data_IF_890004101649
#
_entry.id   IF_890004101649
#
_cell.length_a   1.000
_cell.length_b   1.000
_cell.length_c   1.000
_cell.angle_alpha   90.00
_cell.angle_beta   90.00
_cell.angle_gamma   90.00
#
_symmetry.space_group_name_H-M   'P 1'
#
loop_
_entity.id
_entity.type
_entity.pdbx_description
1 polymer ?
#
# COMPACT_ATOMS: atom_id res chain seq x y z
N UNK A 1 -14.14 25.68 -13.94
CA UNK A 1 -14.55 24.38 -13.51
C UNK A 1 -14.30 24.19 -12.49
N UNK A 2 -15.21 23.88 -11.81
CA UNK A 2 -14.78 23.60 -10.11
C UNK A 2 -13.92 22.23 -9.98
N UNK A 3 -13.12 22.11 -9.34
CA UNK A 3 -12.36 21.20 -9.04
C UNK A 3 -12.75 19.82 -9.43
N UNK A 4 -11.77 19.20 -10.15
CA UNK A 4 -12.11 18.00 -10.23
C UNK A 4 -12.25 16.79 -9.89
N UNK A 5 -12.99 15.99 -9.29
CA UNK A 5 -12.89 15.12 -8.57
C UNK A 5 -11.56 14.09 -8.59
N UNK A 6 -11.25 13.97 -6.96
CA UNK A 6 -9.60 13.70 -6.65
C UNK A 6 -10.36 12.48 -5.54
N UNK A 7 -8.90 11.56 -5.76
CA UNK A 7 -9.19 10.30 -4.49
C UNK A 7 -9.15 11.11 -3.20
N UNK A 8 -9.74 10.40 -2.30
CA UNK A 8 -9.46 11.09 -0.99
C UNK A 8 -8.04 11.23 -0.53
N UNK A 9 -7.94 11.54 0.62
CA UNK A 9 -5.82 11.51 0.97
C UNK A 9 -5.03 11.59 -0.30
N UNK A 10 -5.28 12.04 -1.21
CA UNK A 10 -4.27 11.55 -1.97
C UNK A 10 -3.00 11.91 -2.25
N UNK A 11 -2.82 12.83 -1.60
CA UNK A 11 -1.70 13.49 -0.81
C UNK A 11 -1.10 12.32 0.23
N UNK A 12 -1.83 11.73 0.53
CA UNK A 12 -1.40 10.69 1.71
C UNK A 12 -0.97 11.62 3.07
N UNK A 13 -1.87 12.90 3.37
CA UNK A 13 -1.20 13.55 4.25
C UNK A 13 -1.64 13.26 5.75
N UNK A 14 -2.89 12.02 5.40
CA UNK A 14 -4.22 11.87 6.74
C UNK A 14 -3.66 10.42 7.05
N UNK A 15 -3.72 10.53 8.37
CA UNK A 15 -2.98 9.01 9.13
C UNK A 15 -3.34 9.24 10.62
N UNK A 16 -3.78 8.14 11.26
CA UNK A 16 -4.02 7.29 12.43
C UNK A 16 -3.27 6.42 12.78
N UNK A 17 -2.99 6.22 14.21
CA UNK A 17 -2.14 4.49 15.04
C UNK A 17 -3.13 4.39 15.57
N UNK A 18 -3.62 3.66 15.86
CA UNK A 18 -4.18 3.18 17.05
C UNK A 18 -3.44 1.27 17.34
N UNK A 19 -3.92 1.08 19.19
CA UNK A 19 -4.22 -0.12 19.23
C UNK A 19 -5.50 -0.70 19.33
N UNK A 20 -5.65 -1.92 19.03
CA UNK A 20 -6.60 -2.94 19.15
C UNK A 20 -6.08 -3.96 19.72
N UNK A 21 -7.26 -4.42 20.84
CA UNK A 21 -6.95 -5.78 21.45
C UNK A 21 -5.38 -6.78 21.38
N UNK A 22 -5.53 -7.49 19.80
CA UNK A 22 -4.68 -8.31 19.95
C UNK A 22 -3.51 -7.80 18.61
N UNK A 23 -3.58 -6.33 18.05
CA UNK A 23 -3.25 -5.71 17.42
C UNK A 23 -2.65 -4.39 17.78
N UNK A 24 -1.23 -4.28 17.67
CA UNK A 24 -0.22 -3.24 18.16
C UNK A 24 0.38 -2.12 16.89
N UNK A 25 -0.05 -0.78 17.34
CA UNK A 25 1.10 -0.10 16.09
C UNK A 25 0.10 -0.22 14.88
N UNK A 26 -1.84 -0.27 14.81
CA UNK A 26 -2.46 -0.13 14.02
C UNK A 26 -2.27 0.69 13.01
N UNK A 27 -1.73 0.93 11.83
CA UNK A 27 -1.88 2.28 10.68
C UNK A 27 -3.27 2.32 10.27
N UNK A 28 -4.02 3.60 10.46
CA UNK A 28 -4.72 3.91 8.76
C UNK A 28 -4.59 5.04 7.73
N UNK A 29 -4.71 4.71 6.51
CA UNK A 29 -4.17 5.46 5.74
C UNK A 29 -5.43 7.00 5.33
N UNK A 30 -6.02 7.15 7.31
CA UNK A 30 -7.17 8.36 6.52
C UNK A 30 -7.27 8.85 8.52
N UNK A 31 -8.10 10.10 8.13
CA UNK A 31 -8.28 10.50 9.88
C UNK A 31 -9.11 9.76 10.65
N UNK A 32 -9.19 9.54 11.84
CA UNK A 32 -10.31 9.00 12.49
C UNK A 32 -12.25 9.56 12.62
N UNK A 33 -12.20 10.57 11.90
CA UNK A 33 -13.29 11.66 11.62
C UNK A 33 -14.02 10.80 10.02
N UNK A 34 -13.14 10.07 9.09
CA UNK A 34 -13.28 9.93 7.85
C UNK A 34 -13.13 8.35 7.74
N UNK A 35 -14.69 8.08 6.37
CA UNK A 35 -15.35 7.22 6.20
C UNK A 35 -13.79 6.03 6.15
N UNK A 36 -14.14 4.58 5.66
CA UNK A 36 -13.37 3.45 5.35
C UNK A 36 -12.70 3.93 3.73
N UNK A 37 -12.35 4.19 3.06
CA UNK A 37 -12.28 4.52 1.78
C UNK A 37 -11.04 3.70 1.31
N UNK A 38 -10.15 4.25 1.66
CA UNK A 38 -8.55 3.48 2.04
C UNK A 38 -8.70 1.97 3.03
N UNK A 39 -8.17 0.59 2.32
CA UNK A 39 -8.02 -0.64 2.66
C UNK A 39 -6.94 -0.73 2.67
N UNK A 40 -5.97 -1.49 4.21
CA UNK A 40 -5.07 -1.75 4.11
C UNK A 40 -5.36 -3.60 4.80
N UNK A 41 -4.18 -3.71 4.62
CA UNK A 41 -3.75 -5.75 5.23
C UNK A 41 -3.70 -5.96 6.36
N UNK A 42 -3.16 -4.61 7.51
CA UNK A 42 -2.70 -4.06 8.33
C UNK A 42 -3.22 -5.04 9.42
N UNK A 43 -3.89 -5.91 9.23
CA UNK A 43 -4.71 -6.45 10.54
C UNK A 43 -3.72 -7.81 10.59
N UNK A 44 -3.76 -8.12 9.47
CA UNK A 44 -3.35 -9.86 8.98
C UNK A 44 -1.61 -9.35 9.48
N UNK A 45 -1.12 -8.87 9.55
CA UNK A 45 0.73 -8.54 9.93
C UNK A 45 0.34 -7.91 11.22
N UNK A 46 -0.27 -7.64 12.05
CA UNK A 46 -0.17 -6.87 13.15
C UNK A 46 -0.55 -7.43 14.38
N UNK A 47 -0.84 -8.44 14.48
CA UNK A 47 -1.54 -9.53 15.31
C UNK A 47 -0.15 -9.84 16.00
N UNK A 48 -0.50 -8.99 17.36
CA UNK A 48 0.35 -9.48 18.50
C UNK A 48 0.35 -10.87 19.63
N UNK A 49 1.54 -11.49 19.41
CA UNK A 49 1.61 -12.82 20.32
C UNK A 49 2.35 -12.78 21.20
N UNK A 50 3.25 -11.70 22.06
CA UNK A 50 3.88 -11.42 22.99
C UNK A 50 5.41 -11.09 22.39
N UNK A 51 6.35 -10.96 23.18
CA UNK A 51 7.58 -10.75 22.75
C UNK A 51 8.21 -11.11 22.07
N UNK A 52 8.10 -12.04 21.74
CA UNK A 52 8.74 -13.34 20.82
C UNK A 52 8.27 -13.32 19.46
N UNK A 53 6.67 -12.63 19.08
CA UNK A 53 6.31 -12.76 17.65
C UNK A 53 6.86 -11.12 17.18
N UNK A 54 7.03 -11.39 15.99
CA UNK A 54 7.07 -10.24 14.85
C UNK A 54 5.48 -9.88 14.45
N UNK A 55 5.79 -8.48 14.46
CA UNK A 55 4.50 -8.15 13.77
C UNK A 55 4.67 -6.57 13.65
N UNK A 56 3.84 -5.97 12.60
CA UNK A 56 4.01 -5.03 12.17
C UNK A 56 3.53 -4.33 11.19
N UNK A 57 3.01 -3.04 11.33
CA UNK A 57 2.04 -2.21 10.06
C UNK A 57 2.42 -2.55 8.38
N UNK A 58 1.90 -3.28 7.55
CA UNK A 58 2.55 -3.52 6.53
C UNK A 58 2.04 -2.21 5.56
N UNK A 59 1.13 -1.32 5.78
CA UNK A 59 0.95 0.04 5.42
C UNK A 59 1.24 0.75 6.72
N UNK A 60 2.09 1.94 6.40
CA UNK A 60 2.10 2.78 7.78
C UNK A 60 2.59 4.50 6.86
N UNK A 61 2.45 5.47 7.16
CA UNK A 61 2.60 6.57 7.18
C UNK A 61 4.44 6.89 6.95
N UNK A 62 5.05 7.73 5.77
CA UNK A 62 6.58 7.53 6.28
C UNK A 62 6.60 9.13 6.44
N UNK A 63 8.17 9.45 6.50
CA UNK A 63 8.55 10.73 6.24
C UNK A 63 9.50 10.60 5.08
N UNK A 64 9.79 9.88 4.66
CA UNK A 64 10.62 9.51 3.28
C UNK A 64 9.49 10.21 2.26
N UNK A 65 9.27 10.88 1.85
CA UNK A 65 8.36 11.82 0.69
C UNK A 65 8.83 12.09 -0.49
N UNK A 66 7.95 12.28 -1.48
CA UNK A 66 8.09 12.87 -2.41
C UNK A 66 7.81 14.64 -2.12
N UNK A 67 6.69 15.35 -1.79
CA UNK A 67 5.96 15.94 -1.15
C UNK A 67 5.06 16.16 0.40
N UNK A 68 4.94 17.49 0.86
CA UNK A 68 3.95 17.13 1.30
C UNK A 68 4.83 17.06 2.83
N UNK A 69 3.89 16.17 4.38
CA UNK A 69 4.94 16.19 5.08
C UNK A 69 5.13 14.47 5.03
N UNK A 70 4.05 13.55 4.72
CA UNK A 70 3.80 12.00 4.75
C UNK A 70 3.76 11.59 2.94
N UNK A 71 4.28 10.32 2.94
CA UNK A 71 3.78 9.54 1.99
C UNK A 71 3.42 8.49 2.56
N UNK A 72 2.58 7.76 1.58
CA UNK A 72 2.43 5.97 2.03
C UNK A 72 3.67 5.34 1.91
N UNK A 73 4.17 4.25 2.89
CA UNK A 73 5.10 3.20 2.93
C UNK A 73 4.00 1.83 3.22
N UNK A 74 4.36 1.22 1.87
CA UNK A 74 3.61 -0.07 1.81
C UNK A 74 4.76 -1.11 1.60
N UNK A 75 4.74 -2.20 2.30
CA UNK A 75 6.11 -3.19 2.69
C UNK A 75 5.40 -4.50 2.92
N UNK A 76 6.17 -5.02 2.33
CA UNK A 76 5.96 -6.63 2.67
C UNK A 76 6.82 -7.02 3.66
N UNK A 77 5.90 -7.67 5.07
CA UNK A 77 5.77 -8.05 6.12
C UNK A 77 6.26 -9.62 6.71
N UNK A 78 7.02 -9.81 7.28
CA UNK A 78 7.86 -10.72 7.90
C UNK A 78 7.26 -11.07 9.69
N UNK A 79 6.32 -12.04 9.97
CA UNK A 79 5.69 -11.92 10.73
C UNK A 79 5.45 -13.28 11.48
N UNK A 80 5.28 -13.74 12.14
CA UNK A 80 5.17 -15.21 13.50
C UNK A 80 6.72 -14.89 14.34
N UNK A 81 6.84 -16.23 14.78
CA UNK A 81 7.52 -16.21 15.85
C UNK A 81 9.18 -15.90 15.33
N UNK A 82 9.69 -15.21 16.02
CA UNK A 82 11.24 -14.52 15.92
C UNK A 82 12.10 -16.16 16.41
N UNK A 83 13.13 -16.60 15.47
CA UNK A 83 14.00 -17.18 15.85
C UNK A 83 15.46 -16.31 16.48
N UNK A 84 15.19 -16.35 17.67
CA UNK A 84 16.33 -15.38 18.74
C UNK A 84 17.19 -16.09 18.51
N UNK A 85 18.14 -16.78 18.05
CA UNK A 85 19.29 -17.54 18.09
C UNK A 85 19.99 -16.69 17.98
N UNK A 86 21.10 -15.95 18.81
CA UNK A 86 22.21 -15.59 18.69
C UNK A 86 22.47 -14.05 17.81
N UNK A 87 22.04 -14.29 16.45
CA UNK A 87 22.09 -13.32 15.61
C UNK A 87 21.10 -11.90 15.52
N UNK A 88 20.51 -11.85 16.81
CA UNK A 88 19.90 -10.83 17.30
C UNK A 88 20.68 -9.89 18.01
N UNK A 89 21.23 -10.13 18.99
CA UNK A 89 21.72 -9.99 20.05
C UNK A 89 23.19 -8.67 19.50
N UNK A 90 24.05 -9.63 18.07
CA UNK A 90 24.70 -8.65 16.99
C UNK A 90 24.29 -7.56 15.97
N UNK A 91 23.10 -7.59 15.50
CA UNK A 91 22.38 -6.68 14.77
C UNK A 91 22.37 -7.98 13.37
N UNK A 92 22.93 -9.09 13.49
CA UNK A 92 22.48 -9.73 12.59
C UNK A 92 21.58 -10.72 12.20
N UNK A 93 21.18 -11.00 10.78
CA UNK A 93 19.65 -11.69 10.25
C UNK A 93 19.14 -12.26 11.34
N UNK A 94 18.59 -11.92 12.14
CA UNK A 94 17.73 -13.14 12.65
C UNK A 94 16.62 -13.67 11.64
N UNK A 95 15.94 -15.01 11.73
CA UNK A 95 15.19 -15.39 10.82
C UNK A 95 13.91 -15.69 11.57
N UNK A 96 12.58 -15.68 10.54
CA UNK A 96 10.80 -15.24 11.33
C UNK A 96 10.84 -17.34 11.10
N UNK A 97 10.11 -17.41 11.90
CA UNK A 97 9.40 -18.86 11.98
C UNK A 97 8.02 -18.67 11.68
N UNK A 98 7.67 -18.17 10.29
CA UNK A 98 6.10 -17.67 10.16
C UNK A 98 5.66 -17.27 8.44
N UNK A 99 5.08 -16.28 8.57
CA UNK A 99 4.52 -15.69 7.16
C UNK A 99 5.40 -14.42 6.89
N UNK A 100 5.12 -14.46 5.25
CA UNK A 100 5.76 -13.56 4.56
C UNK A 100 4.33 -12.84 3.72
N UNK A 101 4.39 -11.73 4.48
CA UNK A 101 2.92 -11.23 3.65
C UNK A 101 3.18 -9.87 2.95
N UNK A 102 2.61 -9.92 1.98
CA UNK A 102 2.99 -8.49 0.45
C UNK A 102 1.49 -7.43 0.98
N UNK A 103 2.26 -6.21 1.44
CA UNK A 103 1.90 -4.83 1.69
C UNK A 103 0.61 -4.53 0.85
N UNK A 104 -0.43 -4.30 1.01
CA UNK A 104 -1.58 -4.25 0.25
C UNK A 104 -2.27 -2.38 0.65
N UNK A 105 -2.00 -1.73 0.09
CA UNK A 105 -3.04 -0.18 0.12
C UNK A 105 -4.09 -0.21 -1.19
N UNK A 106 -5.34 -0.77 -0.85
CA UNK A 106 -6.51 -0.34 -1.81
C UNK A 106 -7.69 1.20 -1.77
N UNK A 107 -7.82 1.72 -2.33
CA UNK A 107 -8.51 2.37 -2.74
C UNK A 107 -9.56 1.60 -3.79
N UNK A 108 -11.43 1.64 -3.01
CA UNK A 108 -12.44 1.37 -4.19
C UNK A 108 -13.83 2.02 -3.25
N UNK A 109 -13.96 2.92 -4.21
CA UNK A 109 -15.07 3.58 -3.62
C UNK A 109 -16.22 4.08 -5.33
N UNK A 110 -17.03 4.61 -4.43
CA UNK A 110 -17.85 5.40 -5.96
C UNK A 110 -17.50 6.29 -6.87
N UNK A 111 -17.81 6.14 -7.98
CA UNK A 111 -17.03 7.08 -9.08
C UNK A 111 -17.52 7.47 -10.18
N UNK A 112 -17.84 7.92 -10.47
CA UNK A 112 -19.28 8.65 -11.34
C UNK A 112 -18.66 9.23 -12.78
N UNK A 113 -17.28 9.61 -12.66
CA UNK A 113 -16.35 10.51 -13.87
C UNK A 113 -15.14 9.26 -14.59
N UNK A 114 -14.96 9.62 -15.87
CA UNK A 114 -13.95 9.44 -16.40
C UNK A 114 -12.66 10.27 -16.55
N UNK A 115 -11.78 9.96 -15.73
CA UNK A 115 -10.39 10.84 -15.88
C UNK A 115 -9.66 9.32 -17.00
N UNK A 116 -8.84 10.34 -17.84
CA UNK A 116 -8.27 10.22 -19.11
C UNK A 116 -6.75 9.71 -18.68
N UNK A 117 -6.32 9.68 -17.22
CA UNK A 117 -4.80 9.35 -16.85
C UNK A 117 -5.04 9.15 -15.36
N UNK A 118 -4.07 8.17 -14.28
CA UNK A 118 -3.88 8.35 -13.17
C UNK A 118 -2.42 8.73 -13.02
N UNK A 119 -2.28 10.00 -12.27
CA UNK A 119 -0.48 10.13 -11.90
C UNK A 119 -0.40 9.87 -10.31
N UNK A 120 0.72 9.46 -10.07
CA UNK A 120 1.68 9.39 -8.75
C UNK A 120 2.95 9.63 -9.04
N UNK A 121 3.79 10.04 -7.57
CA UNK A 121 4.93 10.08 -7.62
C UNK A 121 5.19 8.58 -6.69
N UNK A 122 5.54 7.98 -6.74
CA UNK A 122 6.65 6.69 -6.97
C UNK A 122 7.91 6.21 -6.26
N UNK A 123 8.74 5.14 -5.03
CA UNK A 123 9.94 5.17 -5.17
C UNK A 123 9.77 3.51 -4.52
N UNK A 124 10.26 3.09 -5.20
CA UNK A 124 10.25 1.08 -4.60
C UNK A 124 11.88 0.64 -4.44
N UNK A 125 11.93 0.11 -3.31
CA UNK A 125 12.90 -0.29 -2.28
C UNK A 125 12.90 -2.13 -2.63
N UNK A 126 13.55 -2.69 -3.86
CA UNK A 126 13.11 -4.51 -3.51
C UNK A 126 14.04 -4.97 -2.47
N UNK A 127 13.35 -6.25 -2.16
CA UNK A 127 14.31 -7.03 -1.78
C UNK A 127 14.34 -8.48 -3.15
N UNK A 128 15.76 -8.67 -3.61
CA UNK A 128 16.28 -9.26 -4.64
C UNK A 128 15.17 -8.89 -5.88
N UNK A 129 14.71 -9.57 -6.94
CA UNK A 129 14.44 -9.44 -8.23
C UNK A 129 13.03 -8.91 -8.13
N UNK A 130 12.43 -8.58 -6.87
CA UNK A 130 10.99 -8.03 -6.62
C UNK A 130 10.70 -6.78 -7.25
N UNK A 131 9.06 -6.51 -7.59
CA UNK A 131 8.71 -5.38 -8.06
C UNK A 131 7.33 -4.65 -7.16
N UNK A 132 7.23 -3.75 -7.24
CA UNK A 132 5.87 -3.03 -7.05
C UNK A 132 5.40 -3.14 -8.08
N UNK A 133 3.38 -3.66 -7.73
CA UNK A 133 2.50 -3.82 -8.40
C UNK A 133 1.93 -2.88 -8.14
N UNK A 134 0.69 -2.52 -9.50
CA UNK A 134 -0.09 -1.53 -9.47
C UNK A 134 -1.32 -1.77 -10.55
N UNK A 135 -2.04 -1.96 -9.67
CA UNK A 135 -3.12 -2.11 -10.46
C UNK A 135 -4.83 -1.48 -10.64
N UNK A 136 -5.26 -1.09 -11.53
CA UNK A 136 -6.18 0.33 -11.88
C UNK A 136 -7.63 -0.71 -12.28
N UNK A 137 -8.70 -0.52 -11.48
CA UNK A 137 -9.65 -1.36 -12.74
C UNK A 137 -10.80 -0.11 -12.50
N UNK A 138 -11.76 0.42 -13.75
CA UNK A 138 -13.03 0.85 -13.56
C UNK A 138 -13.77 0.67 -14.49
N UNK A 139 -14.98 0.36 -13.58
CA UNK A 139 -16.20 -0.55 -13.65
C UNK A 139 -17.59 0.27 -13.63
N UNK A 140 -18.42 -0.32 -14.11
CA UNK A 140 -20.20 -0.11 -13.80
C UNK A 140 -20.56 -1.38 -13.51
N UNK A 141 -20.84 -1.38 -11.39
CA UNK A 141 -21.89 -2.50 -11.00
C UNK A 141 -23.48 -2.13 -11.56
N UNK A 142 -23.58 -0.96 -11.99
CA UNK A 142 -25.46 -0.60 -11.78
C UNK A 142 -26.36 -1.43 -13.07
N UNK A 143 -25.54 -2.34 -13.44
CA UNK A 143 -26.25 -3.21 -14.79
C UNK A 143 -26.07 -4.65 -14.57
N UNK A 144 -27.12 -5.49 -14.91
CA UNK A 144 -27.21 -6.68 -14.16
C UNK A 144 -25.98 -7.71 -14.61
N UNK A 145 -24.96 -6.89 -15.29
CA UNK A 145 -23.98 -7.77 -15.21
C UNK A 145 -22.84 -6.94 -15.28
N UNK A 146 -21.53 -6.75 -14.38
CA UNK A 146 -20.51 -5.74 -14.18
C UNK A 146 -19.96 -5.37 -15.81
N UNK A 147 -19.82 -4.46 -16.11
CA UNK A 147 -19.21 -3.91 -16.99
C UNK A 147 -17.85 -3.54 -16.66
N UNK A 148 -16.37 -3.86 -17.49
CA UNK A 148 -15.07 -3.28 -17.04
C UNK A 148 -14.94 -2.27 -17.91
N UNK A 149 -14.91 -1.12 -17.57
CA UNK A 149 -14.72 0.09 -18.28
C UNK A 149 -12.87 -0.25 -18.70
N UNK A 150 -12.44 -0.12 -17.87
CA UNK A 150 -10.77 -0.15 -18.01
C UNK A 150 -10.23 -1.08 -16.63
N UNK A 151 -9.14 -2.12 -17.16
CA UNK A 151 -8.39 -2.66 -16.60
C UNK A 151 -6.78 -2.65 -16.64
N UNK A 152 -5.85 -2.38 -16.02
CA UNK A 152 -4.31 -2.44 -16.12
C UNK A 152 -3.94 -3.06 -14.96
N UNK A 153 -2.44 -3.75 -15.06
CA UNK A 153 -1.87 -4.61 -14.18
C UNK A 153 -0.32 -3.93 -14.59
N UNK A 154 0.13 -2.65 -13.73
CA UNK A 154 1.72 -2.21 -13.83
C UNK A 154 2.60 -2.93 -13.26
N UNK A 155 3.98 -2.73 -13.03
CA UNK A 155 5.18 -2.54 -12.29
C UNK A 155 5.71 -1.83 -12.34
N UNK A 156 6.31 -1.21 -11.09
CA UNK A 156 7.06 -0.07 -10.72
C UNK A 156 8.60 -0.85 -10.16
N UNK A 157 9.58 -0.32 -10.45
CA UNK A 157 10.97 -0.70 -9.78
C UNK A 157 12.23 0.21 -9.65
N UNK A 158 11.72 1.40 -9.85
CA UNK A 158 12.60 2.68 -9.59
C UNK A 158 12.90 2.91 -7.89
N UNK A 159 14.29 2.84 -7.86
CA UNK A 159 15.00 3.54 -6.54
C UNK A 159 14.74 4.80 -5.85
N UNK A 160 14.67 5.68 -7.10
CA UNK A 160 14.56 7.41 -6.55
C UNK A 160 12.93 7.65 -7.05
N UNK A 161 12.55 8.46 -6.04
CA UNK A 161 10.97 9.12 -6.42
C UNK A 161 10.85 9.62 -8.30
N UNK A 162 10.14 8.82 -8.97
CA UNK A 162 9.57 9.54 -9.90
C UNK A 162 8.24 9.57 -10.48
N UNK A 163 7.84 10.56 -10.86
CA UNK A 163 6.26 10.42 -11.65
C UNK A 163 6.10 9.32 -12.35
N UNK A 164 5.37 8.67 -11.67
CA UNK A 164 4.81 7.64 -12.93
C UNK A 164 3.30 7.46 -13.14
N UNK A 165 2.68 7.85 -14.55
CA UNK A 165 1.64 8.39 -15.19
C UNK A 165 1.05 6.77 -16.05
N UNK A 166 -0.58 6.51 -15.67
CA UNK A 166 -1.06 5.34 -16.19
C UNK A 166 -1.96 5.81 -17.28
N UNK A 167 -2.14 5.71 -18.25
CA UNK A 167 -3.16 6.44 -19.45
C UNK A 167 -4.22 5.46 -19.56
N UNK A 168 -5.66 5.73 -19.21
CA UNK A 168 -6.89 5.25 -19.51
C UNK A 168 -7.16 4.92 -20.48
N UNK A 169 -7.22 3.96 -21.24
CA UNK A 169 -7.71 4.03 -22.30
C UNK A 169 -9.12 3.08 -22.37
N UNK A 170 -10.23 3.95 -22.76
CA UNK A 170 -11.42 3.03 -21.75
C UNK A 170 -12.28 2.24 -23.41
N UNK A 171 -12.43 0.94 -22.73
CA UNK A 171 -12.63 -0.26 -23.74
C UNK A 171 -14.30 -0.27 -23.97
N UNK A 172 -14.89 0.58 -23.36
CA UNK A 172 -16.30 0.79 -23.45
C UNK A 172 -16.57 2.45 -23.68
N UNK A 173 -17.27 3.06 -24.50
CA UNK A 173 -17.85 4.07 -24.22
C UNK A 173 -19.05 4.03 -23.89
N UNK A 174 -19.65 5.60 -23.65
CA UNK A 174 -21.01 5.95 -23.38
C UNK A 174 -21.37 4.75 -22.26
N UNK A 175 -20.64 4.39 -21.29
CA UNK A 175 -21.06 3.85 -20.62
C UNK A 175 -20.65 4.50 -18.59
N UNK A 176 -21.28 4.35 -18.10
CA UNK A 176 -20.52 5.45 -17.13
C UNK A 176 -20.17 4.64 -16.22
N UNK A 177 -18.70 5.28 -15.40
CA UNK A 177 -18.00 4.68 -14.60
C UNK A 177 -19.02 4.43 -13.07
N UNK A 178 -18.96 3.49 -12.42
CA UNK A 178 -20.06 3.63 -10.93
C UNK A 178 -19.30 3.43 -10.25
N UNK A 179 -17.75 2.85 -10.37
CA UNK A 179 -16.47 2.36 -9.34
C UNK A 179 -14.65 2.48 -9.89
N UNK A 180 -14.38 3.36 -8.79
CA UNK A 180 -12.98 2.45 -9.47
C UNK A 180 -12.18 2.15 -8.34
N UNK A 181 -10.87 1.19 -8.68
CA UNK A 181 -10.55 0.38 -7.64
C UNK A 181 -8.61 0.37 -8.17
N UNK A 182 -8.18 0.91 -6.83
CA UNK A 182 -6.81 1.32 -7.45
C UNK A 182 -6.15 0.59 -6.11
N UNK A 183 -5.45 -0.47 -6.78
CA UNK A 183 -4.71 -1.05 -5.50
C UNK A 183 -3.19 -1.52 -5.72
N UNK A 184 -2.08 -1.08 -4.96
CA UNK A 184 -1.20 -0.89 -4.37
C UNK A 184 -0.17 -1.70 -3.88
N UNK A 185 0.45 -2.46 -4.12
CA UNK A 185 1.27 -3.86 -3.73
C UNK A 185 2.67 -3.65 -3.47
N UNK A 186 3.15 -3.70 -2.30
CA UNK A 186 4.63 -3.69 -2.13
C UNK A 186 5.46 -4.90 -2.72
N UNK A 187 5.19 -5.81 -3.80
CA UNK A 187 5.96 -6.81 -3.78
C UNK A 187 4.77 -7.77 -5.36
N UNK A 188 5.64 -8.44 -6.01
CA UNK A 188 5.14 -9.33 -6.72
C UNK A 188 5.14 -10.84 -6.28
N UNK A 189 5.95 -11.16 -5.37
CA UNK A 189 6.39 -12.39 -4.62
C UNK A 189 6.45 -12.32 -3.34
N UNK A 190 5.98 -13.14 -2.98
CA UNK A 190 6.45 -13.88 -1.32
C UNK A 190 8.12 -14.22 -1.21
N UNK A 191 8.68 -13.43 -1.25
CA UNK A 191 10.44 -13.23 -0.63
C UNK A 191 10.35 -13.90 1.18
N UNK A 192 11.11 -14.98 1.03
CA UNK A 192 12.10 -15.46 2.16
C UNK A 192 12.41 -14.52 2.99
N UNK A 193 13.43 -13.14 2.20
CA UNK A 193 14.17 -12.42 2.50
C UNK A 193 13.91 -11.37 3.04
N UNK A 194 14.21 -10.93 4.58
CA UNK A 194 13.26 -10.04 5.14
C UNK A 194 14.37 -9.47 5.58
N UNK A 195 14.68 -7.96 5.32
CA UNK A 195 15.30 -6.98 6.35
C UNK A 195 14.83 -7.15 7.97
N UNK A 196 15.99 -7.46 9.02
CA UNK A 196 15.38 -7.10 10.27
C UNK A 196 15.69 -5.71 10.61
N UNK A 197 14.91 -4.92 11.23
CA UNK A 197 14.94 -3.74 11.89
C UNK A 197 15.10 -4.25 13.45
N UNK A 198 15.81 -4.11 14.18
CA UNK A 198 16.09 -4.39 15.45
C UNK A 198 15.38 -3.27 16.28
N UNK A 199 14.42 -3.20 17.19
CA UNK A 199 14.01 -2.55 17.79
C UNK A 199 14.41 -3.02 19.02
N UNK A 200 15.35 -1.95 20.23
CA UNK A 200 16.09 -2.74 21.11
C UNK A 200 14.80 -3.41 22.70
N UNK A 201 13.61 -3.73 22.32
CA UNK A 201 13.29 -4.28 23.47
C UNK A 201 12.24 -5.23 22.49
N UNK A 202 12.58 -6.06 21.89
CA UNK A 202 11.37 -7.60 21.61
C UNK A 202 10.71 -7.34 20.61
N UNK A 203 9.99 -6.26 19.49
CA UNK A 203 9.88 -6.39 18.78
C UNK A 203 10.49 -5.99 17.56
N UNK A 204 11.06 -6.74 16.94
CA UNK A 204 12.08 -6.73 15.54
C UNK A 204 11.03 -6.37 14.48
N UNK A 205 10.82 -5.90 13.89
CA UNK A 205 10.32 -5.34 12.44
C UNK A 205 10.86 -6.02 11.33
N UNK A 206 10.36 -7.14 10.92
CA UNK A 206 11.15 -7.85 9.51
C UNK A 206 10.22 -7.56 8.34
N UNK A 207 10.86 -6.62 7.23
CA UNK A 207 10.17 -6.46 6.39
C UNK A 207 10.95 -6.55 4.84
N UNK A 208 10.26 -6.84 3.51
CA UNK A 208 10.94 -6.64 2.37
C UNK A 208 11.11 -5.98 1.67
N UNK A 209 10.58 -5.60 0.59
CA UNK A 209 10.60 -4.95 -0.43
C UNK A 209 9.57 -3.66 0.00
N UNK A 210 9.71 -2.64 -0.24
CA UNK A 210 9.31 -1.38 0.26
C UNK A 210 8.89 -0.32 -1.05
N UNK A 211 7.34 -0.02 -1.13
CA UNK A 211 6.99 0.73 -2.33
C UNK A 211 6.45 2.26 -1.27
N UNK A 212 7.01 3.16 -1.76
CA UNK A 212 6.55 4.28 -1.41
C UNK A 212 5.54 5.18 -2.26
N UNK A 213 5.05 5.69 -2.07
CA UNK A 213 3.76 6.54 -3.03
C UNK A 213 2.85 7.78 -2.57
N UNK A 214 3.19 8.69 -2.98
CA UNK A 214 2.58 10.26 -2.79
C UNK A 214 2.11 10.36 -4.08
N UNK A 215 1.42 11.94 -3.42
CA UNK A 215 0.79 12.58 -4.95
C UNK A 215 0.19 11.84 -6.25
N UNK A 216 -1.04 11.18 -5.11
CA UNK A 216 -1.91 10.52 -6.73
C UNK A 216 -2.73 11.65 -6.98
N UNK A 217 -3.19 11.94 -8.23
CA UNK A 217 -4.13 12.22 -8.85
C UNK A 217 -4.39 11.63 -10.14
N UNK A 218 -5.99 12.25 -9.96
CA UNK A 218 -6.80 11.89 -11.30
C UNK A 218 -6.98 12.81 -11.93
N UNK A 219 -6.37 12.92 -13.88
CA UNK A 219 -6.41 13.85 -14.66
C UNK A 219 -7.83 13.96 -15.32
N UNK A 220 -7.93 14.92 -16.16
CA UNK A 220 -9.72 14.87 -16.89
C UNK A 220 -9.12 15.85 -18.37
N UNK A 221 -8.97 15.48 -19.45
CA UNK A 221 -8.90 16.21 -20.74
C UNK A 221 -10.01 17.14 -20.16
N UNK A 222 -9.94 18.39 -21.38
CA UNK A 222 -10.72 19.56 -21.20
C UNK A 222 -11.63 19.25 -22.57
#
# INVERSE_FOLDING_TARGET
LENPVQLPNSGMEEWHEEDQSDHKNLWFPFSQDLSLQWITNNLETTNYRGESFCSASAVKRSENKYNGNYAALIRTIGHGVANTNVGSFLGMNGSITGTHTIGILSYSGDFQVRPTKVKFYYRYIPEGDDVGVIELKIENEDQDQDVILYEATNVVSKTEYQLYEIPINYMVENVVATKLTLTLKSGSKHTNVVKAKVRGNGADEHYGSELYIDDISLVYDK
#
